data_IF_660508032347
#
_entry.id   IF_660508032347
#
_cell.length_a   1.000
_cell.length_b   1.000
_cell.length_c   1.000
_cell.angle_alpha   90.00
_cell.angle_beta   90.00
_cell.angle_gamma   90.00
#
_symmetry.space_group_name_H-M   'P 1'
#
loop_
_entity.id
_entity.type
_entity.pdbx_description
1 polymer ?
#
# COMPACT_ATOMS: atom_id res chain seq x y z
N UNK A 1 -15.61 -25.39 11.93
CA UNK A 1 -15.53 -25.08 11.06
C UNK A 1 -17.19 -24.59 10.61
N UNK A 2 -17.04 -22.97 9.87
CA UNK A 2 -17.98 -22.23 10.10
C UNK A 2 -18.74 -22.62 8.67
N UNK A 3 -20.21 -22.76 8.94
CA UNK A 3 -21.25 -23.39 7.86
C UNK A 3 -21.28 -22.63 6.76
N UNK A 4 -20.89 -22.92 5.83
CA UNK A 4 -21.72 -23.00 4.57
C UNK A 4 -22.42 -21.87 4.09
N UNK A 5 -22.72 -20.44 3.79
CA UNK A 5 -24.08 -19.44 4.13
C UNK A 5 -25.12 -20.08 2.95
N UNK A 6 -25.89 -20.12 3.67
CA UNK A 6 -27.47 -21.09 2.98
C UNK A 6 -27.69 -20.88 1.86
N UNK A 7 -27.25 -19.33 1.45
CA UNK A 7 -27.28 -19.21 -0.28
C UNK A 7 -26.71 -19.71 -1.24
N UNK A 8 -25.21 -19.76 -0.78
CA UNK A 8 -24.17 -20.73 -1.71
C UNK A 8 -24.80 -21.74 -1.66
N UNK A 9 -25.69 -22.41 -0.52
CA UNK A 9 -25.61 -24.08 -0.88
C UNK A 9 -26.93 -23.56 -2.03
N UNK A 10 -27.89 -23.13 -1.70
CA UNK A 10 -29.05 -22.76 -2.53
C UNK A 10 -28.75 -22.83 -4.26
N UNK A 11 -28.25 -22.20 -4.42
CA UNK A 11 -27.32 -21.85 -5.55
C UNK A 11 -26.80 -23.12 -6.20
N UNK A 12 -25.31 -23.50 -5.25
CA UNK A 12 -25.07 -25.08 -6.11
C UNK A 12 -25.98 -25.81 -6.47
N UNK A 13 -27.15 -26.33 -5.28
CA UNK A 13 -28.46 -27.35 -5.39
C UNK A 13 -28.91 -26.86 -6.75
N UNK A 14 -29.40 -25.87 -6.93
CA UNK A 14 -30.07 -25.51 -7.82
C UNK A 14 -29.34 -25.35 -9.47
N UNK A 15 -28.34 -25.31 -9.38
CA UNK A 15 -27.16 -25.16 -10.59
C UNK A 15 -26.82 -27.08 -10.73
N UNK A 16 -27.02 -27.85 -9.87
CA UNK A 16 -27.28 -29.47 -9.78
C UNK A 16 -28.46 -29.75 -10.70
N UNK A 17 -29.63 -29.73 -9.72
CA UNK A 17 -31.02 -29.64 -10.71
C UNK A 17 -31.12 -29.06 -11.87
N UNK A 18 -30.36 -28.12 -12.22
CA UNK A 18 -30.57 -27.91 -13.64
C UNK A 18 -29.70 -28.83 -15.05
N UNK A 19 -28.47 -29.23 -13.93
CA UNK A 19 -27.55 -29.79 -14.93
C UNK A 19 -28.74 -31.42 -14.67
N UNK A 20 -28.98 -31.88 -14.31
CA UNK A 20 -29.47 -33.03 -13.97
C UNK A 20 -31.24 -32.98 -15.26
N UNK A 21 -31.50 -32.04 -14.96
CA UNK A 21 -32.88 -32.00 -15.67
C UNK A 21 -31.99 -31.68 -17.50
N UNK A 22 -31.40 -31.31 -17.43
CA UNK A 22 -30.40 -30.72 -19.15
C UNK A 22 -30.28 -32.50 -19.43
N UNK A 23 -29.62 -33.13 -18.66
CA UNK A 23 -28.71 -34.73 -18.84
C UNK A 23 -30.35 -35.24 -18.98
N UNK A 24 -31.36 -35.42 -18.49
CA UNK A 24 -32.68 -35.93 -18.41
C UNK A 24 -33.36 -35.62 -19.65
N UNK A 25 -33.76 -34.37 -19.90
CA UNK A 25 -33.99 -34.29 -21.23
C UNK A 25 -33.57 -34.34 -22.69
N UNK A 26 -32.33 -34.17 -22.67
CA UNK A 26 -31.38 -35.22 -23.46
C UNK A 26 -31.50 -36.69 -23.34
N UNK A 27 -31.81 -37.96 -22.29
CA UNK A 27 -32.15 -38.99 -22.21
C UNK A 27 -33.19 -39.18 -22.64
N UNK A 28 -34.14 -38.08 -22.97
CA UNK A 28 -35.45 -38.20 -23.51
C UNK A 28 -35.84 -38.00 -25.25
N UNK A 29 -34.82 -37.39 -25.62
CA UNK A 29 -34.50 -36.76 -26.97
C UNK A 29 -33.70 -37.95 -27.65
N UNK A 30 -32.58 -38.49 -27.14
CA UNK A 30 -32.48 -39.88 -27.02
C UNK A 30 -33.03 -41.29 -27.32
N UNK A 31 -33.88 -41.27 -26.48
CA UNK A 31 -34.54 -42.83 -26.61
C UNK A 31 -35.99 -42.10 -27.47
N UNK A 32 -36.38 -41.22 -27.67
CA UNK A 32 -37.89 -40.96 -28.33
C UNK A 32 -37.61 -40.23 -29.90
N UNK A 33 -36.57 -40.14 -30.13
CA UNK A 33 -36.11 -39.51 -31.36
C UNK A 33 -36.95 -38.85 -32.42
N UNK A 34 -36.54 -37.72 -32.84
CA UNK A 34 -37.30 -37.26 -34.07
C UNK A 34 -36.23 -37.06 -35.38
N UNK A 35 -36.78 -36.47 -36.61
CA UNK A 35 -35.88 -35.83 -37.73
C UNK A 35 -34.39 -35.20 -37.30
N UNK A 36 -34.85 -34.38 -35.75
CA UNK A 36 -34.31 -33.22 -35.83
C UNK A 36 -32.81 -33.47 -34.19
N UNK A 37 -32.78 -35.36 -34.21
CA UNK A 37 -32.09 -35.78 -32.67
C UNK A 37 -30.78 -35.19 -33.04
N UNK A 38 -30.19 -35.43 -33.77
CA UNK A 38 -28.66 -34.90 -34.30
C UNK A 38 -27.82 -33.60 -33.90
N UNK A 39 -28.86 -32.41 -34.18
CA UNK A 39 -28.50 -31.18 -34.22
C UNK A 39 -28.83 -30.92 -32.46
N UNK A 40 -30.02 -31.57 -32.23
CA UNK A 40 -30.67 -31.41 -30.41
C UNK A 40 -29.04 -31.79 -29.63
N UNK A 41 -28.72 -33.25 -30.22
CA UNK A 41 -27.45 -33.59 -29.28
C UNK A 41 -26.16 -33.02 -29.65
N UNK A 42 -25.83 -32.04 -30.90
CA UNK A 42 -24.41 -31.23 -31.30
C UNK A 42 -24.88 -30.24 -30.30
N UNK A 43 -26.01 -29.67 -30.29
CA UNK A 43 -26.24 -27.99 -29.42
C UNK A 43 -26.02 -27.70 -28.50
N UNK A 44 -26.39 -29.32 -27.76
CA UNK A 44 -26.28 -30.17 -26.36
C UNK A 44 -25.34 -30.16 -25.88
N UNK A 45 -24.37 -31.26 -26.50
CA UNK A 45 -23.09 -31.29 -26.29
C UNK A 45 -21.98 -30.03 -26.52
N UNK A 46 -22.19 -29.30 -27.28
CA UNK A 46 -21.60 -28.17 -27.49
C UNK A 46 -22.10 -26.65 -26.19
N UNK A 47 -23.21 -26.83 -25.95
CA UNK A 47 -23.56 -26.05 -24.57
C UNK A 47 -22.97 -26.44 -23.34
N UNK A 48 -22.79 -28.10 -23.21
CA UNK A 48 -21.99 -28.97 -21.57
C UNK A 48 -20.50 -27.97 -21.72
N UNK A 49 -19.84 -27.69 -23.42
CA UNK A 49 -18.50 -27.14 -22.94
C UNK A 49 -18.55 -25.67 -22.65
N UNK A 50 -19.57 -25.23 -23.67
CA UNK A 50 -19.39 -23.80 -24.01
C UNK A 50 -20.25 -23.29 -22.74
N UNK A 51 -21.07 -23.47 -21.88
CA UNK A 51 -21.58 -23.22 -20.94
C UNK A 51 -20.09 -22.77 -19.51
N UNK A 52 -20.19 -23.99 -18.82
CA UNK A 52 -19.12 -23.76 -18.43
C UNK A 52 -17.78 -22.81 -18.54
N UNK A 53 -17.42 -22.64 -19.67
CA UNK A 53 -16.35 -21.94 -20.13
C UNK A 53 -16.37 -20.24 -20.23
N UNK A 54 -17.49 -20.11 -20.72
CA UNK A 54 -18.25 -18.86 -20.47
C UNK A 54 -18.62 -18.34 -19.03
N UNK A 55 -19.19 -19.05 -18.61
CA UNK A 55 -19.33 -18.96 -17.11
C UNK A 55 -17.48 -18.55 -16.45
N UNK A 56 -17.14 -19.10 -16.40
CA UNK A 56 -15.81 -18.92 -16.18
C UNK A 56 -14.79 -17.77 -16.10
N UNK A 57 -15.18 -17.10 -17.97
CA UNK A 57 -14.57 -16.11 -18.28
C UNK A 57 -15.13 -15.11 -17.73
N UNK A 58 -16.96 -15.09 -17.59
CA UNK A 58 -17.40 -14.08 -16.61
C UNK A 58 -16.94 -14.03 -15.69
N UNK A 59 -17.01 -15.27 -14.85
CA UNK A 59 -16.37 -14.67 -13.25
C UNK A 59 -15.06 -14.11 -13.09
N UNK A 60 -13.96 -14.59 -14.21
CA UNK A 60 -12.85 -13.58 -14.32
C UNK A 60 -13.06 -12.34 -14.35
N UNK A 61 -13.53 -12.03 -15.95
CA UNK A 61 -13.77 -11.06 -16.24
C UNK A 61 -13.88 -9.77 -14.72
N UNK A 62 -15.05 -10.50 -14.05
CA UNK A 62 -15.46 -9.89 -12.81
C UNK A 62 -14.61 -9.14 -11.89
N UNK A 63 -13.64 -10.40 -11.58
CA UNK A 63 -12.47 -10.16 -10.84
C UNK A 63 -11.63 -9.62 -11.46
N UNK A 64 -11.36 -9.61 -12.62
CA UNK A 64 -9.94 -8.58 -12.92
C UNK A 64 -11.10 -6.93 -13.13
N UNK A 65 -12.00 -7.04 -13.61
CA UNK A 65 -12.29 -4.98 -13.30
C UNK A 65 -12.68 -4.81 -11.98
N UNK A 66 -13.02 -5.79 -10.90
CA UNK A 66 -13.33 -5.18 -9.67
C UNK A 66 -11.99 -5.20 -8.78
N UNK A 67 -10.41 -6.04 -9.34
CA UNK A 67 -9.52 -6.41 -8.39
C UNK A 67 -9.44 -7.23 -7.41
N UNK A 68 -10.55 -8.20 -7.72
CA UNK A 68 -10.97 -9.21 -6.31
C UNK A 68 -10.55 -10.84 -6.96
N UNK A 69 -9.91 -11.50 -5.91
CA UNK A 69 -9.66 -12.97 -6.51
C UNK A 69 -11.11 -13.52 -6.61
N UNK A 70 -11.04 -14.51 -7.62
CA UNK A 70 -12.56 -15.40 -7.60
C UNK A 70 -12.01 -16.54 -7.52
N UNK A 71 -12.81 -17.47 -8.31
CA UNK A 71 -12.53 -19.13 -8.12
C UNK A 71 -12.25 -19.45 -9.95
N UNK A 72 -12.34 -17.92 -10.68
CA UNK A 72 -11.92 -18.44 -12.13
C UNK A 72 -10.60 -17.76 -11.97
N UNK A 73 -10.06 -16.99 -10.80
CA UNK A 73 -8.35 -16.14 -11.03
C UNK A 73 -7.62 -17.20 -11.71
N UNK A 74 -6.63 -16.52 -12.45
CA UNK A 74 -5.31 -17.53 -13.05
C UNK A 74 -4.50 -17.77 -12.29
N UNK A 75 -4.49 -17.16 -11.09
CA UNK A 75 -3.52 -17.61 -9.96
C UNK A 75 -3.38 -19.12 -9.54
N UNK A 76 -3.26 -19.67 -10.15
CA UNK A 76 -2.89 -21.52 -9.67
C UNK A 76 -1.44 -21.56 -8.95
N UNK A 77 -0.80 -19.84 -9.33
CA UNK A 77 0.67 -19.95 -8.75
C UNK A 77 0.34 -19.32 -6.85
N UNK A 78 -1.26 -19.16 -6.50
CA UNK A 78 -1.11 -19.01 -5.61
C UNK A 78 -1.63 -19.71 -4.57
N UNK A 79 -1.66 -21.02 -5.06
CA UNK A 79 -2.10 -22.65 -4.69
C UNK A 79 -1.63 -23.07 -3.17
N UNK A 80 -0.66 -22.63 -3.03
CA UNK A 80 -0.27 -23.08 -1.58
C UNK A 80 -0.55 -22.01 -0.58
N UNK A 81 -1.01 -20.91 -0.83
CA UNK A 81 -1.04 -19.54 0.17
C UNK A 81 -2.24 -19.63 0.95
N UNK A 82 -2.01 -19.88 2.70
CA UNK A 82 -3.83 -19.16 2.66
C UNK A 82 -4.15 -18.39 2.48
N UNK A 83 -5.88 -18.30 2.25
CA UNK A 83 -6.85 -17.32 1.40
C UNK A 83 -7.96 -17.39 2.76
N UNK A 84 -8.29 -16.11 2.67
CA UNK A 84 -9.54 -15.12 3.78
C UNK A 84 -10.89 -16.11 2.79
N UNK A 85 -12.01 -15.68 3.39
CA UNK A 85 -13.33 -16.28 3.43
C UNK A 85 -13.23 -15.16 1.78
N UNK A 86 -12.88 -14.16 1.62
CA UNK A 86 -13.44 -13.96 0.54
C UNK A 86 -11.80 -13.53 -0.84
N UNK A 87 -11.46 -14.56 -0.47
CA UNK A 87 -10.20 -15.34 -1.33
C UNK A 87 -9.24 -14.24 -1.47
N UNK A 88 -8.58 -13.18 -0.49
CA UNK A 88 -7.48 -12.38 -0.09
C UNK A 88 -6.45 -13.36 0.08
N UNK A 89 -5.09 -13.01 -0.29
CA UNK A 89 -3.76 -14.15 0.22
C UNK A 89 -4.04 -13.47 1.71
N UNK A 90 -3.56 -14.93 2.74
CA UNK A 90 -3.56 -14.20 3.90
C UNK A 90 -1.85 -13.98 3.91
N UNK A 91 -1.07 -13.48 4.21
CA UNK A 91 0.02 -13.11 4.59
C UNK A 91 1.10 -14.21 5.54
N UNK A 92 1.93 -14.87 5.09
CA UNK A 92 2.71 -16.26 5.75
C UNK A 92 3.29 -15.63 7.07
N UNK A 93 3.18 -16.31 8.75
CA UNK A 93 3.71 -16.07 9.86
C UNK A 93 2.61 -14.84 10.37
N UNK A 94 3.45 -14.20 11.81
CA UNK A 94 2.69 -13.48 12.75
C UNK A 94 2.21 -11.93 11.62
N UNK A 95 2.95 -11.65 11.33
CA UNK A 95 3.03 -10.12 10.89
C UNK A 95 1.71 -10.08 9.73
N UNK A 96 1.03 -8.94 9.78
CA UNK A 96 0.01 -8.87 9.19
C UNK A 96 0.70 -7.05 7.80
N UNK A 97 0.98 -6.56 8.58
CA UNK A 97 1.27 -5.03 8.60
C UNK A 97 2.08 -4.45 8.26
N UNK A 98 2.84 -4.28 7.20
CA UNK A 98 3.99 -3.31 6.95
C UNK A 98 3.93 -1.74 6.99
N UNK A 99 4.38 -1.05 8.00
CA UNK A 99 4.31 0.21 7.95
C UNK A 99 6.12 0.99 7.47
N UNK A 100 5.62 2.01 6.78
CA UNK A 100 7.28 2.52 5.97
C UNK A 100 6.96 4.13 6.53
N UNK A 101 8.12 4.53 6.44
CA UNK A 101 8.23 6.43 6.31
C UNK A 101 8.10 6.43 4.84
N UNK A 102 8.28 7.39 4.62
CA UNK A 102 8.32 8.41 3.30
C UNK A 102 9.76 8.64 3.26
N UNK A 103 10.58 9.76 3.61
CA UNK A 103 11.57 10.13 3.75
C UNK A 103 12.59 9.22 3.84
N UNK A 104 13.65 9.39 3.03
CA UNK A 104 14.46 8.60 2.96
C UNK A 104 14.47 6.28 3.20
N UNK A 105 13.61 6.58 3.46
CA UNK A 105 12.64 4.88 3.33
C UNK A 105 11.64 4.80 1.59
N UNK A 106 10.80 5.33 1.53
CA UNK A 106 10.55 4.99 0.30
C UNK A 106 10.84 6.33 -0.92
N UNK A 107 11.43 7.54 -0.62
CA UNK A 107 11.75 8.06 -1.39
C UNK A 107 13.17 8.95 -0.93
N UNK A 108 13.90 9.74 -1.33
CA UNK A 108 14.91 10.66 -0.86
C UNK A 108 15.00 11.42 -0.75
N UNK A 109 14.77 12.14 0.55
CA UNK A 109 14.75 13.38 1.18
C UNK A 109 15.97 14.35 0.70
N UNK A 110 16.62 14.75 -0.34
CA UNK A 110 17.22 15.03 -0.85
C UNK A 110 17.41 16.75 -0.77
N UNK A 111 17.41 17.91 0.59
CA UNK A 111 17.28 19.20 0.45
C UNK A 111 18.73 19.46 0.40
N UNK A 112 19.74 18.53 0.77
CA UNK A 112 21.40 19.02 0.64
C UNK A 112 21.57 19.35 -0.57
N UNK A 113 21.20 18.33 -1.77
CA UNK A 113 21.43 18.06 -3.20
C UNK A 113 20.44 19.71 -3.73
N UNK A 114 19.65 19.48 -3.00
CA UNK A 114 18.14 20.57 -3.71
C UNK A 114 18.92 21.84 -3.79
N UNK A 115 19.50 22.09 -2.55
CA UNK A 115 20.42 23.45 -2.28
C UNK A 115 21.43 23.32 -3.22
N UNK A 116 22.51 23.07 -3.38
CA UNK A 116 23.09 22.75 -4.06
C UNK A 116 22.50 23.14 -5.64
N UNK A 117 21.84 22.46 -6.29
CA UNK A 117 20.97 22.70 -7.60
C UNK A 117 20.39 24.05 -7.50
N UNK A 118 20.43 24.56 -6.84
CA UNK A 118 20.01 26.27 -6.32
C UNK A 118 21.23 27.11 -6.70
N UNK A 119 22.05 26.46 -6.19
CA UNK A 119 23.64 27.13 -7.09
C UNK A 119 24.46 27.87 -5.46
N UNK A 120 23.60 27.50 -4.20
CA UNK A 120 24.75 27.12 -3.22
C UNK A 120 25.81 26.24 -2.79
N UNK A 121 26.40 27.25 -2.72
CA UNK A 121 27.80 26.33 -2.18
C UNK A 121 27.68 25.47 -0.77
N UNK A 122 28.67 24.57 -0.16
CA UNK A 122 28.56 24.01 0.83
C UNK A 122 28.73 24.43 1.67
N UNK A 123 29.18 25.85 2.09
CA UNK A 123 29.05 26.75 3.10
C UNK A 123 27.50 27.52 3.71
N UNK A 124 27.36 28.04 2.81
CA UNK A 124 25.77 28.38 2.53
C UNK A 124 24.97 27.27 2.47
N UNK A 125 25.12 26.27 1.75
CA UNK A 125 24.17 24.88 2.58
C UNK A 125 24.06 24.46 4.01
N UNK A 126 25.28 24.22 4.54
CA UNK A 126 25.33 24.19 5.98
C UNK A 126 24.84 25.12 7.15
N UNK A 127 24.78 26.70 6.70
CA UNK A 127 23.91 27.51 6.99
C UNK A 127 22.86 27.74 6.94
N UNK A 128 22.47 27.60 5.82
CA UNK A 128 20.92 27.37 5.83
C UNK A 128 20.05 26.38 6.30
N UNK A 129 21.07 25.24 6.99
CA UNK A 129 20.40 23.84 7.35
C UNK A 129 20.16 23.99 8.98
N UNK A 130 21.27 24.93 9.44
CA UNK A 130 21.39 24.84 10.56
C UNK A 130 20.02 26.10 11.04
N UNK A 131 19.97 27.31 10.00
CA UNK A 131 18.66 28.28 10.54
C UNK A 131 17.21 27.06 10.22
N UNK A 132 17.48 26.10 9.11
CA UNK A 132 16.14 25.29 8.47
C UNK A 132 16.08 23.91 9.23
N UNK A 133 16.40 23.12 8.63
CA UNK A 133 16.45 21.75 8.66
C UNK A 133 16.92 20.91 9.64
N UNK A 134 18.12 21.62 10.47
CA UNK A 134 18.78 21.00 11.81
C UNK A 134 17.81 21.89 12.94
N UNK A 135 17.33 22.78 12.47
CA UNK A 135 16.55 23.75 13.81
C UNK A 135 15.33 22.75 14.13
N UNK A 136 15.17 23.50 15.95
CA UNK A 136 13.93 22.78 16.55
C UNK A 136 12.59 23.36 16.15
N UNK A 137 12.09 24.46 15.04
CA UNK A 137 11.62 25.00 14.29
C UNK A 137 10.95 24.03 13.17
N UNK A 138 11.98 22.86 12.42
CA UNK A 138 11.40 21.79 11.38
C UNK A 138 10.39 21.08 12.07
N UNK A 139 10.44 20.60 13.28
CA UNK A 139 9.68 20.16 13.91
C UNK A 139 7.95 20.68 13.55
N UNK A 140 7.93 22.18 14.18
CA UNK A 140 6.31 22.97 14.07
C UNK A 140 6.53 23.01 11.87
N UNK A 141 7.45 23.00 11.36
CA UNK A 141 7.01 22.63 9.69
C UNK A 141 6.52 21.28 9.72
N UNK A 142 7.07 20.32 10.22
CA UNK A 142 6.25 18.66 10.44
C UNK A 142 5.27 18.55 10.44
N UNK A 143 4.91 19.56 11.34
CA UNK A 143 3.67 19.50 11.97
C UNK A 143 2.13 20.06 11.76
N UNK A 144 2.59 20.87 10.49
CA UNK A 144 2.00 22.08 9.66
C UNK A 144 1.26 22.95 10.47
N UNK A 145 1.40 23.35 11.99
CA UNK A 145 0.49 24.33 12.70
C UNK A 145 0.73 25.80 11.67
N UNK A 146 1.76 26.10 10.79
CA UNK A 146 1.93 27.56 10.67
C UNK A 146 1.90 27.63 9.20
N UNK A 147 1.03 28.74 8.67
CA UNK A 147 1.65 28.81 7.30
C UNK A 147 3.06 28.83 6.61
N UNK A 148 3.30 28.82 5.53
CA UNK A 148 4.61 28.54 5.00
C UNK A 148 5.30 30.24 5.24
N UNK A 149 4.48 31.09 5.26
CA UNK A 149 5.06 32.39 5.31
C UNK A 149 5.38 32.30 7.10
N UNK A 150 4.44 31.94 8.08
CA UNK A 150 4.91 32.01 9.29
C UNK A 150 6.04 31.13 9.32
N UNK A 151 6.52 29.74 8.72
CA UNK A 151 7.06 28.77 9.32
C UNK A 151 8.50 29.33 8.50
N UNK A 152 8.69 30.13 7.38
CA UNK A 152 9.90 30.93 6.37
C UNK A 152 10.48 31.88 7.57
N UNK A 153 9.67 32.59 8.35
CA UNK A 153 9.70 33.81 8.86
C UNK A 153 10.52 33.41 10.40
N UNK A 154 9.89 32.22 10.97
CA UNK A 154 10.96 31.71 11.84
C UNK A 154 12.27 31.12 11.59
N UNK A 155 12.16 30.37 10.42
CA UNK A 155 13.51 30.03 10.09
C UNK A 155 14.04 31.48 9.51
N UNK A 156 13.87 32.25 9.22
CA UNK A 156 14.33 33.77 9.51
C UNK A 156 15.27 34.09 10.30
N UNK A 157 14.10 34.04 11.69
CA UNK A 157 15.04 34.33 12.65
C UNK A 157 15.95 33.91 13.20
N UNK A 158 15.91 32.38 12.84
CA UNK A 158 17.52 31.44 13.36
C UNK A 158 18.76 32.33 12.66
N UNK A 159 18.64 32.69 11.54
CA UNK A 159 19.37 33.44 10.88
C UNK A 159 18.88 34.87 10.15
N UNK A 160 19.15 35.42 10.59
CA UNK A 160 18.72 37.18 9.82
C UNK A 160 19.21 37.83 8.86
N UNK A 161 20.72 37.22 8.70
CA UNK A 161 21.84 37.77 7.50
C UNK A 161 21.75 37.32 5.94
N UNK A 162 20.98 35.93 6.13
CA UNK A 162 20.76 35.27 5.12
C UNK A 162 18.98 34.53 5.10
N UNK A 163 18.48 36.29 5.24
CA UNK A 163 17.26 35.99 5.07
C UNK A 163 16.63 35.80 3.36
N UNK A 164 17.41 36.51 2.51
CA UNK A 164 16.65 36.44 0.79
C UNK A 164 17.40 35.00 0.57
N UNK A 165 18.36 33.93 1.16
CA UNK A 165 18.69 32.44 0.87
C UNK A 165 17.73 31.45 1.26
N UNK A 166 16.90 31.72 2.65
CA UNK A 166 16.11 31.18 3.27
C UNK A 166 15.07 30.93 2.45
N UNK A 167 14.32 32.31 2.43
CA UNK A 167 13.01 32.91 1.32
C UNK A 167 13.19 32.21 -0.13
N UNK A 168 13.90 32.33 -0.55
CA UNK A 168 14.24 31.56 -1.94
C UNK A 168 14.18 30.08 -1.80
N UNK A 169 14.94 29.41 -0.90
CA UNK A 169 15.06 28.09 -0.51
C UNK A 169 13.96 27.32 -0.04
N UNK A 170 13.60 27.80 0.52
CA UNK A 170 12.00 27.41 1.20
C UNK A 170 10.88 27.84 0.61
N UNK A 171 10.54 28.84 -0.11
CA UNK A 171 9.65 29.51 -0.72
C UNK A 171 8.97 28.67 -2.30
N UNK A 172 9.94 27.97 -3.15
CA UNK A 172 9.62 26.44 -3.65
C UNK A 172 10.43 25.67 -3.25
N UNK A 173 9.66 24.32 -3.06
CA UNK A 173 10.56 23.07 -2.92
C UNK A 173 10.53 22.04 -3.62
N UNK A 174 10.39 22.32 -4.43
CA UNK A 174 9.96 21.48 -6.04
C UNK A 174 11.19 20.83 -6.04
N UNK A 175 11.12 19.58 -5.94
CA UNK A 175 12.00 18.47 -6.62
C UNK A 175 13.17 18.41 -5.62
N UNK A 176 12.86 18.56 -4.15
CA UNK A 176 13.10 18.28 -2.98
C UNK A 176 13.18 17.27 -2.25
N UNK A 177 12.19 16.19 -2.90
CA UNK A 177 11.96 15.12 -3.02
C UNK A 177 12.23 14.30 -4.28
N UNK A 178 13.13 13.10 -4.33
CA UNK A 178 13.46 12.25 -5.26
C UNK A 178 12.84 10.66 -5.42
N UNK A 179 12.54 10.58 -6.39
CA UNK A 179 11.58 9.56 -6.28
C UNK A 179 12.52 8.17 -6.33
N UNK A 180 12.25 6.97 -5.62
CA UNK A 180 12.93 5.92 -5.73
C UNK A 180 12.38 5.03 -6.86
N UNK A 181 12.83 4.40 -7.63
CA UNK A 181 12.19 3.30 -8.61
C UNK A 181 11.96 2.04 -8.24
N UNK A 182 12.47 1.49 -7.05
CA UNK A 182 12.06 0.29 -6.17
C UNK A 182 10.83 0.34 -5.81
N UNK A 183 10.15 1.41 -5.17
CA UNK A 183 9.41 2.06 -4.13
C UNK A 183 7.94 1.19 -4.73
N UNK A 184 7.12 1.57 -6.04
CA UNK A 184 6.35 0.98 -6.19
C UNK A 184 6.47 -0.54 -6.26
N UNK A 185 7.20 -0.86 -7.27
CA UNK A 185 7.29 -2.57 -7.07
C UNK A 185 7.23 -3.28 -6.27
N UNK A 186 7.99 -2.60 -4.63
CA UNK A 186 8.16 -3.10 -3.44
C UNK A 186 6.94 -2.97 -3.02
N UNK A 187 5.87 -2.07 -2.84
CA UNK A 187 4.63 -1.75 -2.33
C UNK A 187 3.67 -2.83 -2.70
N UNK A 188 3.64 -3.43 -4.20
CA UNK A 188 2.56 -4.03 -5.21
C UNK A 188 3.32 -5.64 -4.55
N UNK A 189 4.53 -5.54 -4.12
CA UNK A 189 5.17 -7.50 -4.38
C UNK A 189 4.42 -7.32 -2.95
N UNK A 190 4.65 -6.71 -1.72
CA UNK A 190 4.20 -6.84 -0.06
C UNK A 190 2.67 -6.93 -0.55
N UNK A 191 1.74 -6.36 -1.12
CA UNK A 191 0.52 -6.13 -1.58
C UNK A 191 -0.03 -7.55 -1.87
N UNK A 192 0.85 -8.06 -3.03
CA UNK A 192 0.48 -9.49 -3.75
C UNK A 192 0.63 -10.54 -2.53
N UNK A 193 1.60 -10.31 -1.99
CA UNK A 193 1.65 -11.37 -0.72
C UNK A 193 0.59 -11.42 0.04
N UNK A 194 0.05 -10.83 0.71
CA UNK A 194 -1.46 -10.34 1.83
C UNK A 194 -1.11 -9.42 2.62
N UNK A 195 0.17 -8.71 3.16
CA UNK A 195 0.26 -7.85 3.57
C UNK A 195 -0.44 -6.30 3.38
N UNK A 196 -1.05 -5.73 4.18
CA UNK A 196 -1.53 -4.26 4.17
C UNK A 196 -0.20 -3.46 4.44
N UNK A 197 -0.04 -2.83 3.41
CA UNK A 197 1.20 -1.85 3.29
C UNK A 197 0.69 -0.34 3.73
N UNK A 198 1.50 0.50 4.27
CA UNK A 198 0.58 1.65 5.23
C UNK A 198 2.00 2.74 5.11
N UNK A 199 1.54 3.66 5.25
CA UNK A 199 2.64 5.09 5.54
C UNK A 199 2.57 5.81 6.87
N UNK A 200 3.99 6.25 7.42
CA UNK A 200 3.57 6.84 8.58
C UNK A 200 4.76 8.00 8.40
N UNK A 201 4.92 9.24 8.22
CA UNK A 201 5.45 10.59 7.70
C UNK A 201 5.44 11.63 8.57
N UNK A 202 6.63 12.02 9.00
CA UNK A 202 6.93 13.64 9.61
C UNK A 202 6.97 14.31 8.74
N UNK A 203 5.68 15.13 7.33
CA UNK A 203 6.19 15.45 5.81
C UNK A 203 5.09 16.61 5.98
N UNK A 204 5.35 17.74 5.21
CA UNK A 204 5.05 18.91 5.08
C UNK A 204 3.94 19.07 3.70
N UNK A 205 2.98 19.77 4.16
CA UNK A 205 2.13 20.03 3.19
C UNK A 205 3.16 20.57 1.23
N UNK A 206 3.68 21.14 1.48
CA UNK A 206 4.43 21.91 0.61
C UNK A 206 5.54 20.39 -0.13
N UNK A 207 6.00 19.75 0.74
CA UNK A 207 6.44 19.06 -0.44
C UNK A 207 5.59 17.90 -0.87
N UNK A 208 4.03 17.79 -0.33
CA UNK A 208 3.45 17.01 -1.16
C UNK A 208 2.84 17.58 -2.73
N UNK A 209 2.83 18.77 -2.53
CA UNK A 209 2.29 19.49 -3.56
C UNK A 209 3.16 19.90 -4.33
N UNK A 210 4.31 19.83 -4.17
CA UNK A 210 5.82 20.19 -4.86
C UNK A 210 6.42 18.74 -5.68
N UNK A 211 6.08 17.56 -4.75
CA UNK A 211 6.89 16.95 -5.80
C UNK A 211 6.37 15.31 -5.66
N UNK A 212 4.55 15.80 -6.66
CA UNK A 212 3.61 14.81 -6.94
C UNK A 212 4.03 13.67 -7.66
N UNK A 213 5.24 13.52 -8.43
CA UNK A 213 5.36 12.59 -9.44
C UNK A 213 6.90 11.50 -8.20
N UNK A 214 7.28 11.97 -7.31
CA UNK A 214 7.48 11.46 -6.06
C UNK A 214 6.95 10.65 -5.05
N UNK A 215 5.54 11.02 -5.35
CA UNK A 215 4.38 10.41 -4.13
C UNK A 215 3.65 9.75 -4.72
N UNK A 216 3.73 9.24 -6.43
CA UNK A 216 2.90 8.13 -7.35
C UNK A 216 2.46 7.29 -6.49
N UNK A 217 3.98 6.81 -5.21
CA UNK A 217 3.59 5.75 -4.67
C UNK A 217 2.28 5.51 -3.29
N UNK A 218 2.12 6.73 -2.96
CA UNK A 218 1.12 6.97 -2.05
C UNK A 218 -0.46 6.20 -2.42
N UNK A 219 -1.15 6.57 -3.95
CA UNK A 219 -1.65 5.63 -4.13
C UNK A 219 -1.78 3.93 -4.70
N UNK A 220 -0.53 3.25 -4.37
CA UNK A 220 -0.37 2.23 -4.26
C UNK A 220 -0.86 1.24 -2.97
N UNK A 221 -0.51 2.21 -1.62
CA UNK A 221 -0.63 2.05 -0.54
C UNK A 221 -1.94 1.80 -0.34
N UNK A 222 -2.28 1.26 1.26
CA UNK A 222 -3.59 1.22 1.77
C UNK A 222 -3.81 2.55 2.44
N UNK A 223 -3.26 3.10 2.76
CA UNK A 223 -3.09 4.31 3.24
C UNK A 223 -1.99 5.09 4.02
N UNK A 224 -2.47 6.17 4.66
CA UNK A 224 -0.99 5.94 5.97
C UNK A 224 -1.66 7.47 6.77
N UNK A 225 -0.54 8.03 7.46
CA UNK A 225 -0.50 9.28 8.47
C UNK A 225 0.35 10.19 7.46
N UNK A 226 0.08 11.32 7.11
CA UNK A 226 0.97 12.53 6.89
C UNK A 226 0.92 13.40 7.70
N UNK A 227 2.21 13.81 9.02
CA UNK A 227 1.69 14.06 10.47
C UNK A 227 1.34 15.77 9.80
N UNK A 228 1.20 16.79 8.65
CA UNK A 228 0.66 17.79 8.34
C UNK A 228 -0.73 18.09 8.42
N UNK A 229 -1.51 16.96 8.46
CA UNK A 229 -2.43 16.61 8.24
C UNK A 229 -3.24 16.41 9.66
N UNK A 230 -2.91 16.11 10.88
CA UNK A 230 -2.61 15.59 12.12
C UNK A 230 -2.41 16.49 12.84
N UNK A 231 -1.72 17.70 12.96
CA UNK A 231 -0.82 18.30 13.81
C UNK A 231 -0.18 17.46 15.00
N UNK A 232 0.56 16.04 14.52
CA UNK A 232 1.26 15.36 15.11
C UNK A 232 2.68 14.70 14.61
N UNK A 233 3.87 14.34 14.89
CA UNK A 233 4.84 13.96 14.35
C UNK A 233 5.24 12.73 14.89
N UNK A 234 6.04 11.88 14.94
CA UNK A 234 7.00 10.94 15.22
C UNK A 234 8.29 11.51 15.82
N UNK A 235 8.52 11.20 16.91
CA UNK A 235 8.40 9.87 17.81
C UNK A 235 7.03 10.38 18.86
N UNK A 236 6.44 11.65 18.80
CA UNK A 236 5.26 11.18 19.77
C UNK A 236 4.09 9.87 19.69
N UNK A 237 4.16 9.73 21.03
CA UNK A 237 2.96 8.35 20.88
C UNK A 237 1.99 8.28 20.22
N UNK A 238 1.27 9.29 20.34
CA UNK A 238 -0.05 10.28 19.42
C UNK A 238 -0.34 9.90 18.14
N UNK A 239 0.92 9.66 17.41
CA UNK A 239 0.75 9.60 16.18
C UNK A 239 0.66 7.87 15.30
N UNK A 240 1.33 7.28 16.33
CA UNK A 240 1.50 5.70 16.33
C UNK A 240 -0.25 5.05 16.93
N UNK A 241 -0.61 6.07 17.67
CA UNK A 241 -2.15 5.21 18.07
C UNK A 241 -3.19 5.89 17.43
N UNK A 242 -3.05 6.80 16.47
CA UNK A 242 -3.66 7.41 15.42
C UNK A 242 -3.97 6.39 14.22
N UNK A 243 -2.68 6.17 13.96
CA UNK A 243 -2.51 4.55 13.07
C UNK A 243 -3.12 3.29 13.03
N UNK A 244 -2.78 3.15 14.56
CA UNK A 244 -3.21 2.50 15.27
C UNK A 244 -5.14 2.12 15.10
N UNK A 245 -5.62 3.12 15.46
CA UNK A 245 -6.92 3.52 15.44
C UNK A 245 -7.89 3.72 14.03
N UNK A 246 -6.98 4.53 13.54
CA UNK A 246 -7.40 4.78 11.84
C UNK A 246 -7.62 3.23 11.05
N UNK A 247 -6.69 2.51 11.00
CA UNK A 247 -6.53 1.11 9.88
C UNK A 247 -6.83 -0.14 10.96
N UNK A 248 -7.27 0.17 11.89
CA UNK A 248 -7.48 -0.91 13.47
C UNK A 248 -6.56 -2.00 12.75
N UNK A 249 -5.61 -1.43 13.62
CA UNK A 249 -3.94 -2.54 13.54
C UNK A 249 -3.68 -3.12 15.15
N UNK A 250 -2.93 -4.33 14.75
CA UNK A 250 -2.46 -4.97 16.14
C UNK A 250 -1.17 -4.76 16.19
N UNK A 251 -1.10 -3.82 17.41
CA UNK A 251 0.57 -3.54 17.33
C UNK A 251 1.63 -4.48 17.02
N UNK A 252 1.58 -5.84 18.13
CA UNK A 252 2.32 -7.34 17.75
C UNK A 252 2.45 -7.53 16.04
N UNK A 253 1.62 -7.22 15.45
CA UNK A 253 1.43 -7.69 13.88
C UNK A 253 1.67 -6.91 12.93
N UNK A 254 2.23 -5.93 13.39
CA UNK A 254 2.95 -4.82 12.34
C UNK A 254 3.96 -4.71 12.91
N UNK A 255 5.24 -4.43 11.72
CA UNK A 255 6.60 -3.79 11.54
C UNK A 255 6.47 -2.80 10.88
N UNK A 256 7.26 -1.71 11.74
CA UNK A 256 7.48 -0.33 11.10
C UNK A 256 8.80 0.13 10.67
N UNK A 257 9.25 0.15 9.31
CA UNK A 257 10.51 1.06 9.00
C UNK A 257 10.73 1.89 8.18
N UNK A 258 11.30 2.57 9.12
CA UNK A 258 12.09 4.42 9.37
C UNK A 258 13.59 4.14 9.50
N UNK A 259 14.57 5.25 9.08
CA UNK A 259 15.52 5.55 8.91
C UNK A 259 16.17 6.18 10.26
N UNK A 260 15.42 6.64 11.18
CA UNK A 260 15.59 7.33 12.13
C UNK A 260 15.47 6.57 13.30
N UNK A 261 16.36 6.08 14.20
CA UNK A 261 16.22 5.04 15.52
C UNK A 261 15.53 5.59 16.56
N UNK A 262 15.43 6.62 17.09
CA UNK A 262 14.04 7.25 17.90
C UNK A 262 12.99 6.78 17.44
N UNK A 263 12.31 6.84 16.12
CA UNK A 263 11.02 6.59 15.67
C UNK A 263 10.71 5.44 15.91
N UNK A 264 12.00 4.71 15.58
CA UNK A 264 11.77 2.88 15.64
C UNK A 264 11.47 2.39 17.00
N UNK A 265 12.46 2.72 18.50
CA UNK A 265 11.98 2.75 19.74
C UNK A 265 11.20 3.47 20.37
N UNK A 266 10.05 4.51 19.61
CA UNK A 266 8.85 4.72 20.37
C UNK A 266 8.15 4.09 19.39
N UNK A 267 7.83 3.39 18.18
CA UNK A 267 7.06 2.15 17.91
C UNK A 267 6.98 0.96 18.52
N UNK A 268 8.80 0.07 19.07
CA UNK A 268 8.95 -0.54 19.90
C UNK A 268 8.22 -0.61 20.92
N UNK A 269 8.24 0.58 21.68
CA UNK A 269 7.83 1.22 23.32
C UNK A 269 6.11 0.99 23.16
N UNK A 270 5.27 0.54 22.15
CA UNK A 270 3.94 0.59 21.87
C UNK A 270 3.35 -0.92 21.24
N UNK A 271 4.64 -1.35 21.34
CA UNK A 271 4.45 -3.13 21.03
C UNK A 271 4.49 -3.34 19.32
N UNK A 272 5.27 -2.57 18.62
CA UNK A 272 5.05 -2.85 16.87
C UNK A 272 6.62 -3.69 17.51
N UNK A 273 7.05 -3.97 15.94
CA UNK A 273 8.24 -4.48 15.39
C UNK A 273 8.79 -3.05 14.59
N UNK A 274 10.13 -3.27 14.79
CA UNK A 274 10.54 -2.02 14.08
C UNK A 274 12.42 -2.41 13.66
N UNK A 275 12.43 -2.03 12.03
CA UNK A 275 13.73 -2.12 11.46
C UNK A 275 14.19 -0.82 11.21
N UNK A 276 15.61 -0.43 11.31
CA UNK A 276 15.56 1.11 10.69
C UNK A 276 16.60 0.94 9.46
N UNK A 277 16.09 1.10 8.67
CA UNK A 277 16.07 1.68 7.17
C UNK A 277 17.73 1.39 7.01
N UNK A 278 18.68 0.89 6.18
CA UNK A 278 19.65 1.34 6.01
C UNK A 278 20.05 1.11 4.48
N UNK A 279 19.17 0.44 3.89
CA UNK A 279 19.31 -0.32 2.69
C UNK A 279 17.58 -1.19 2.20
N UNK A 280 17.41 -1.41 1.05
CA UNK A 280 16.42 -2.24 1.00
C UNK A 280 16.67 -3.90 0.95
N UNK A 281 17.98 -4.26 0.77
CA UNK A 281 18.17 -5.57 0.84
C UNK A 281 18.58 -6.17 2.31
N UNK A 282 18.62 -5.43 3.30
CA UNK A 282 19.04 -5.28 4.99
C UNK A 282 17.64 -5.64 4.73
N UNK A 283 16.52 -4.42 4.73
CA UNK A 283 15.11 -4.99 5.03
C UNK A 283 14.12 -6.16 4.74
N UNK A 284 14.89 -6.75 3.63
CA UNK A 284 14.51 -7.66 3.04
C UNK A 284 14.67 -8.82 3.91
N UNK A 285 15.82 -8.81 3.97
CA UNK A 285 16.42 -10.07 5.10
C UNK A 285 15.87 -10.33 6.57
N UNK A 286 15.83 -8.47 6.92
CA UNK A 286 15.07 -8.46 8.12
C UNK A 286 13.72 -8.53 8.28
N UNK A 287 13.02 -8.26 7.56
CA UNK A 287 11.76 -8.82 7.38
C UNK A 287 11.30 -10.36 6.66
N UNK A 288 12.16 -10.87 6.10
CA UNK A 288 12.43 -12.31 6.18
C UNK A 288 12.53 -13.07 8.04
N UNK A 289 13.08 -12.29 8.88
CA UNK A 289 13.81 -13.03 9.51
C UNK A 289 12.20 -13.02 10.82
N UNK A 290 11.60 -12.04 10.63
CA UNK A 290 10.18 -11.49 11.07
C UNK A 290 8.91 -12.28 10.39
N UNK A 291 9.40 -13.69 9.16
CA UNK A 291 8.15 -14.22 8.66
C UNK A 291 7.98 -13.59 7.17
N UNK A 292 8.27 -12.62 7.08
CA UNK A 292 7.75 -12.06 6.01
C UNK A 292 8.39 -12.24 4.69
N UNK A 293 7.13 -12.50 3.55
CA UNK A 293 7.72 -13.04 2.25
C UNK A 293 6.68 -13.02 1.55
N UNK A 294 7.51 -12.12 0.38
CA UNK A 294 7.30 -11.66 -1.20
C UNK A 294 7.98 -11.54 -2.18
#
# INVERSE_FOLDING_TARGET
MEKTPNYKRVLALSALVLIIGLIVAFLLVALFGGPDSKDLFMGLAGAVVAVPILTWLLIWSIGAITGRHTIASLDAMSSNKKHDKYGNVIPDGEIDTIVFDIGNVLTDFAWDKFLVYKGYDDAMVERIAKATVYSDDWVEYDKGNLTNDEIIARFVENDPEIKSDIEDSFKNIDGIILKREKTIPWIRALKAAGYKVLYLSNFSKQALEGCPDAMEFLAETDGGILSYREHVVKPDPAIYNLLVSRYNLTPSKTVFIDDTPVNIEAAKKLGWKGIIYRDYNQVVDELATLGVKF
#
